data_IF_458585163384
#
_entry.id   IF_458585163384
#
_cell.length_a   1.000
_cell.length_b   1.000
_cell.length_c   1.000
_cell.angle_alpha   90.00
_cell.angle_beta   90.00
_cell.angle_gamma   90.00
#
_symmetry.space_group_name_H-M   'P 1'
#
loop_
_entity.id
_entity.type
_entity.pdbx_description
1 polymer ?
#
# COMPACT_ATOMS: atom_id res chain seq x y z
N UNK A 1 -11.02 11.84 -6.40
CA UNK A 1 -9.89 10.60 -6.21
C UNK A 1 -10.46 9.82 -5.37
N UNK A 2 -10.21 8.41 -5.23
CA UNK A 2 -10.50 7.33 -4.21
C UNK A 2 -9.13 6.75 -4.20
N UNK A 3 -8.54 6.85 -2.92
CA UNK A 3 -6.81 6.22 -2.41
C UNK A 3 -7.22 4.70 -2.18
N UNK A 4 -6.35 3.69 -2.92
CA UNK A 4 -6.05 2.59 -2.20
C UNK A 4 -5.03 2.56 -1.00
N UNK A 5 -4.46 1.89 -0.08
CA UNK A 5 -3.53 1.43 0.68
C UNK A 5 -3.14 -0.10 0.25
N UNK A 6 -1.91 -0.64 0.40
CA UNK A 6 -1.26 -1.96 0.32
C UNK A 6 -0.59 -1.90 1.47
N UNK A 7 -0.93 -2.97 2.10
CA UNK A 7 -0.38 -3.36 3.64
C UNK A 7 -0.09 -5.18 3.28
N UNK A 8 0.95 -5.49 3.54
CA UNK A 8 1.31 -7.25 3.38
C UNK A 8 2.29 -7.47 4.61
N UNK A 9 2.72 -8.57 4.21
CA UNK A 9 3.98 -9.07 4.93
C UNK A 9 4.80 -9.26 4.34
N UNK A 10 6.21 -9.04 5.21
CA UNK A 10 7.50 -8.71 4.20
C UNK A 10 8.11 -10.25 3.57
N UNK A 11 8.06 -11.10 3.57
CA UNK A 11 7.74 -12.31 3.47
C UNK A 11 6.98 -12.68 2.24
N UNK A 12 6.02 -12.31 1.93
CA UNK A 12 4.64 -12.57 1.35
C UNK A 12 5.27 -13.40 -0.24
N UNK A 13 4.67 -14.70 -0.53
CA UNK A 13 4.94 -15.42 -1.52
C UNK A 13 5.05 -14.84 -2.79
N UNK A 14 5.07 -15.48 -4.15
CA UNK A 14 4.69 -14.75 -5.01
C UNK A 14 3.65 -15.33 -5.73
N UNK A 15 3.19 -16.13 -5.11
CA UNK A 15 1.95 -17.02 -5.29
C UNK A 15 0.55 -16.09 -5.73
N UNK A 16 0.65 -14.85 -4.71
CA UNK A 16 0.12 -13.89 -4.36
C UNK A 16 -0.35 -13.33 -5.29
N UNK A 17 0.70 -13.11 -6.16
CA UNK A 17 0.71 -12.41 -7.58
C UNK A 17 -0.49 -11.77 -8.01
N UNK A 18 -0.84 -12.69 -8.56
CA UNK A 18 -1.87 -13.16 -9.55
C UNK A 18 -3.57 -12.81 -9.10
N UNK A 19 -3.61 -13.17 -7.59
CA UNK A 19 -4.78 -12.50 -7.31
C UNK A 19 -4.62 -10.71 -6.29
N UNK A 20 -3.20 -10.82 -6.37
CA UNK A 20 -3.10 -9.24 -6.25
C UNK A 20 -3.75 -8.27 -7.48
N UNK A 21 -2.81 -8.70 -8.70
CA UNK A 21 -3.82 -8.38 -9.95
C UNK A 21 -5.17 -8.25 -10.39
N UNK A 22 -5.61 -9.19 -10.18
CA UNK A 22 -6.96 -9.30 -9.78
C UNK A 22 -7.89 -7.98 -9.08
N UNK A 23 -7.43 -7.94 -7.32
CA UNK A 23 -7.71 -7.44 -6.62
C UNK A 23 -7.38 -5.58 -7.17
N UNK A 24 -6.32 -5.18 -7.69
CA UNK A 24 -5.87 -4.21 -8.43
C UNK A 24 -6.87 -3.47 -9.13
N UNK A 25 -7.19 -4.44 -10.32
CA UNK A 25 -8.03 -4.16 -11.54
C UNK A 25 -9.66 -4.13 -10.96
N UNK A 26 -9.71 -4.69 -9.92
CA UNK A 26 -11.23 -4.53 -9.63
C UNK A 26 -11.53 -2.77 -8.90
N UNK A 27 -10.14 -2.89 -7.94
CA UNK A 27 -10.78 -1.71 -7.41
C UNK A 27 -10.71 -0.22 -7.97
N UNK A 28 -9.49 -0.27 -9.24
CA UNK A 28 -9.33 0.68 -10.36
C UNK A 28 -11.18 0.66 -11.42
N UNK A 29 -11.72 -0.39 -11.30
CA UNK A 29 -12.77 -0.61 -11.92
C UNK A 29 -14.31 -0.16 -10.54
N UNK A 30 -14.04 -0.08 -10.10
CA UNK A 30 -14.72 0.82 -8.50
C UNK A 30 -14.25 2.19 -8.44
N UNK A 31 -13.19 2.67 -9.22
CA UNK A 31 -13.21 3.98 -8.89
C UNK A 31 -11.59 4.62 -8.47
N UNK A 32 -10.81 3.42 -7.69
CA UNK A 32 -9.66 4.08 -7.51
C UNK A 32 -8.55 4.80 -8.18
N UNK A 33 -8.01 5.65 -8.19
CA UNK A 33 -7.61 6.20 -8.87
C UNK A 33 -6.10 6.97 -8.52
N UNK A 34 -5.61 6.18 -7.18
CA UNK A 34 -4.44 6.23 -6.60
C UNK A 34 -4.56 5.02 -5.61
N UNK A 35 -3.14 4.66 -5.45
CA UNK A 35 -2.27 3.59 -5.25
C UNK A 35 -0.95 4.08 -3.93
N UNK A 36 -1.88 3.78 -2.56
CA UNK A 36 -0.32 3.97 -1.87
C UNK A 36 0.77 3.20 -1.61
N UNK A 37 1.48 2.93 -1.65
CA UNK A 37 2.31 1.45 -1.18
C UNK A 37 3.63 2.19 -0.30
N UNK A 38 4.30 1.48 0.71
CA UNK A 38 5.77 1.90 1.77
C UNK A 38 6.73 1.82 0.56
N UNK A 39 6.82 0.08 0.58
CA UNK A 39 8.17 -0.61 0.20
C UNK A 39 9.14 -0.93 1.18
N UNK A 40 8.47 -1.88 1.56
CA UNK A 40 9.24 -2.60 3.05
C UNK A 40 9.02 -3.81 3.08
N UNK A 41 8.98 -4.88 2.27
CA UNK A 41 8.57 -6.07 2.17
C UNK A 41 8.76 -6.32 0.54
N UNK A 42 8.28 -7.91 0.67
CA UNK A 42 7.80 -8.62 -1.04
C UNK A 42 6.67 -8.05 -1.16
N UNK A 43 5.52 -8.07 -0.36
CA UNK A 43 4.07 -7.79 -0.60
C UNK A 43 3.88 -6.43 -1.13
N UNK A 44 4.78 -5.25 -0.71
CA UNK A 44 4.70 -3.60 -1.13
C UNK A 44 5.31 -3.44 -3.13
N UNK A 45 6.48 -4.64 -3.06
CA UNK A 45 7.20 -4.78 -4.36
C UNK A 45 5.94 -4.86 -5.69
N UNK A 46 5.72 -6.42 -4.74
CA UNK A 46 4.45 -7.08 -5.80
C UNK A 46 3.28 -6.46 -6.29
N UNK A 47 3.03 -5.11 -5.00
CA UNK A 47 1.83 -4.76 -5.41
C UNK A 47 2.14 -3.03 -6.37
N UNK A 48 3.56 -2.63 -6.08
CA UNK A 48 3.74 -1.74 -6.94
C UNK A 48 4.13 -1.90 -8.33
N UNK A 49 4.41 -3.49 -8.42
CA UNK A 49 4.69 -3.87 -9.73
C UNK A 49 3.51 -4.04 -10.48
N UNK A 50 2.30 -4.38 -9.73
CA UNK A 50 0.99 -4.71 -10.32
C UNK A 50 0.39 -3.56 -11.06
N UNK A 51 0.75 -2.63 -9.89
CA UNK A 51 0.08 -1.26 -10.73
C UNK A 51 0.11 -0.94 -11.58
N UNK A 52 2.24 -0.56 -11.62
CA UNK A 52 2.74 -0.12 -12.72
C UNK A 52 2.27 -0.87 -13.89
N UNK A 53 1.96 -2.03 -14.01
CA UNK A 53 1.52 -3.09 -15.24
C UNK A 53 -0.57 -2.48 -15.69
N UNK A 54 -0.62 -2.41 -14.59
CA UNK A 54 -2.35 -1.82 -14.68
C UNK A 54 -2.51 -0.26 -15.51
N UNK A 55 -1.45 0.44 -15.23
CA UNK A 55 -1.03 1.61 -15.41
C UNK A 55 -1.09 1.73 -16.78
N UNK A 56 -0.32 0.27 -17.92
CA UNK A 56 -0.32 0.98 -19.02
C UNK A 56 -1.21 0.66 -20.34
N UNK A 57 -2.58 0.36 -19.20
CA UNK A 57 -3.74 -0.02 -19.44
C UNK A 57 -5.32 1.09 -18.94
N UNK A 58 -4.98 1.82 -17.92
CA UNK A 58 -5.76 2.89 -16.96
C UNK A 58 -4.88 4.23 -16.74
N UNK A 59 -4.62 4.95 -17.52
CA UNK A 59 -3.79 6.11 -17.57
C UNK A 59 -4.23 6.58 -16.55
N UNK A 60 -5.11 7.00 -15.92
CA UNK A 60 -5.90 8.10 -14.75
C UNK A 60 -5.33 7.28 -13.77
N UNK A 61 -4.64 6.08 -13.15
CA UNK A 61 -4.10 5.27 -12.36
C UNK A 61 -2.54 5.73 -11.96
N UNK A 62 -2.49 6.30 -10.73
CA UNK A 62 -1.28 6.88 -9.62
C UNK A 62 -0.81 5.72 -8.67
N UNK A 63 0.29 5.31 -8.68
CA UNK A 63 1.40 4.74 -7.76
C UNK A 63 2.10 5.99 -7.13
N UNK A 64 2.12 5.94 -6.03
CA UNK A 64 2.64 6.57 -4.81
C UNK A 64 3.11 6.01 -3.99
N UNK A 65 4.67 6.88 -3.59
CA UNK A 65 4.95 5.63 -2.65
C UNK A 65 4.85 6.50 -1.44
N UNK A 66 4.36 5.42 0.07
CA UNK A 66 4.35 6.42 1.31
C UNK A 66 6.19 6.30 2.10
N UNK A 67 6.61 7.18 2.16
CA UNK A 67 7.27 7.29 3.17
C UNK A 67 7.60 7.60 4.43
N UNK A 68 8.08 6.81 5.40
CA UNK A 68 8.32 6.70 6.89
C UNK A 68 9.31 7.31 6.86
N UNK A 69 9.92 7.73 6.22
CA UNK A 69 11.42 8.71 6.57
C UNK A 69 11.34 9.74 6.01
N UNK A 70 11.68 10.87 6.03
CA UNK A 70 12.29 12.28 5.24
C UNK A 70 13.68 11.42 4.54
N UNK A 71 13.41 11.53 2.92
CA UNK A 71 14.46 11.62 2.25
C UNK A 71 15.85 12.20 2.60
N UNK A 72 17.22 11.81 2.60
CA UNK A 72 18.45 12.45 3.17
C UNK A 72 19.19 13.14 2.22
N UNK A 73 18.31 13.25 0.74
CA UNK A 73 18.53 13.90 -0.63
C UNK A 73 17.59 14.19 -1.41
N UNK A 74 17.40 14.94 -2.31
CA UNK A 74 16.33 15.02 -3.18
C UNK A 74 16.39 13.45 -4.05
N UNK A 75 15.99 12.91 -2.88
CA UNK A 75 15.46 11.16 -3.79
C UNK A 75 14.51 11.23 -5.26
N UNK A 76 15.20 10.87 -6.34
CA UNK A 76 14.19 10.57 -7.76
C UNK A 76 12.68 10.11 -7.07
N UNK A 77 12.23 10.11 -7.48
CA UNK A 77 10.38 9.76 -7.50
C UNK A 77 11.61 7.93 -8.38
N UNK A 78 11.15 6.95 -7.59
CA UNK A 78 11.74 5.70 -8.16
C UNK A 78 10.62 5.41 -9.45
N UNK A 79 12.10 4.70 -10.42
CA UNK A 79 10.90 4.05 -11.96
C UNK A 79 9.89 3.75 -11.55
N UNK A 80 8.87 4.23 -12.41
CA UNK A 80 7.24 3.84 -12.40
C UNK A 80 6.14 4.36 -11.28
N UNK A 81 6.84 5.12 -10.30
CA UNK A 81 6.08 5.76 -9.52
C UNK A 81 5.79 6.92 -10.19
N UNK A 82 4.95 7.72 -9.63
CA UNK A 82 4.38 9.16 -10.05
C UNK A 82 4.08 9.80 -9.15
N UNK A 83 4.80 9.64 -7.74
CA UNK A 83 5.23 10.62 -6.81
C UNK A 83 5.72 9.92 -5.65
N UNK A 84 6.19 10.63 -4.85
CA UNK A 84 5.97 10.19 -3.17
C UNK A 84 5.37 11.06 -1.95
N UNK A 85 4.95 10.48 -1.10
CA UNK A 85 4.06 10.93 -0.02
C UNK A 85 4.86 10.89 1.46
N UNK A 86 5.53 12.25 1.82
CA UNK A 86 5.68 11.62 3.11
C UNK A 86 4.47 12.33 3.91
N UNK A 87 3.87 11.94 4.70
CA UNK A 87 2.81 11.96 5.67
C UNK A 87 2.93 13.64 6.59
N UNK A 88 2.13 14.85 6.39
CA UNK A 88 2.94 15.75 7.56
C UNK A 88 2.58 15.57 8.99
N UNK A 89 3.40 15.91 9.62
CA UNK A 89 3.57 15.43 11.10
C UNK A 89 4.00 14.27 11.35
N UNK A 90 4.51 13.57 10.86
CA UNK A 90 5.16 12.33 10.91
C UNK A 90 6.69 12.39 11.18
N UNK A 91 7.42 13.72 11.00
CA UNK A 91 8.66 13.99 11.47
C UNK A 91 8.41 14.02 12.98
N UNK A 92 7.75 14.45 14.23
CA UNK A 92 7.63 14.10 15.19
C UNK A 92 7.22 12.98 15.96
N UNK A 93 7.68 12.33 14.67
CA UNK A 93 7.73 10.36 15.22
C UNK A 93 8.97 10.09 15.83
N UNK A 94 8.99 9.29 16.57
CA UNK A 94 10.53 8.39 16.81
C UNK A 94 10.62 7.75 15.99
N UNK A 95 11.76 7.57 15.57
CA UNK A 95 12.08 6.82 14.30
C UNK A 95 11.96 5.44 14.52
N UNK A 96 11.85 4.39 15.20
CA UNK A 96 11.51 3.38 15.63
C UNK A 96 10.28 3.33 15.40
N UNK A 97 9.19 4.17 15.58
CA UNK A 97 7.97 3.92 15.23
C UNK A 97 7.22 4.81 13.75
N UNK A 98 7.87 5.01 13.36
CA UNK A 98 7.79 6.04 12.26
C UNK A 98 7.45 4.67 10.50
N UNK A 99 7.43 3.73 10.82
CA UNK A 99 6.54 2.89 9.97
C UNK A 99 4.95 2.57 10.40
N UNK A 100 5.29 2.73 11.72
CA UNK A 100 3.63 1.68 11.81
C UNK A 100 3.13 3.19 11.62
N UNK A 101 3.85 4.62 12.30
CA UNK A 101 3.08 5.50 12.23
C UNK A 101 2.33 6.17 10.80
N UNK A 102 3.49 5.84 9.89
CA UNK A 102 2.96 6.06 8.42
C UNK A 102 1.95 5.29 7.93
N UNK A 103 1.91 4.13 8.10
CA UNK A 103 0.60 2.85 7.85
C UNK A 103 -0.76 3.53 8.48
N UNK A 104 -0.58 3.91 9.66
CA UNK A 104 -1.28 4.41 9.93
C UNK A 104 -1.96 5.85 9.44
N UNK A 105 -1.07 6.37 9.43
CA UNK A 105 -2.02 7.86 8.62
C UNK A 105 -2.56 7.42 7.03
N UNK A 106 -1.56 6.22 6.69
CA UNK A 106 -2.00 6.09 4.75
C UNK A 106 -3.51 5.59 5.24
N UNK A 107 -3.68 4.75 6.54
CA UNK A 107 -5.28 4.36 6.52
C UNK A 107 -6.13 5.00 6.72
N UNK A 108 -5.87 6.48 7.17
CA UNK A 108 -6.71 7.56 7.82
C UNK A 108 -6.72 8.43 6.40
N UNK A 109 -5.67 8.32 5.44
CA UNK A 109 -5.77 8.90 3.56
C UNK A 109 -6.61 8.46 2.76
N UNK A 110 -6.89 7.05 3.14
CA UNK A 110 -7.28 6.11 2.13
C UNK A 110 -8.69 5.68 2.08
N UNK A 111 -9.19 5.38 1.25
CA UNK A 111 -11.30 4.73 1.15
C UNK A 111 -10.85 3.63 1.54
N UNK A 112 -10.16 2.51 0.61
CA UNK A 112 -9.93 1.43 0.51
C UNK A 112 -8.36 0.53 0.83
N UNK A 113 -8.13 -0.67 1.00
CA UNK A 113 -7.19 -1.25 1.67
C UNK A 113 -7.02 -2.69 1.24
N UNK A 114 -6.09 -3.20 0.23
CA UNK A 114 -5.91 -4.53 -0.08
C UNK A 114 -4.82 -5.04 0.59
N UNK A 115 -4.74 -6.23 1.31
CA UNK A 115 -3.89 -6.97 1.92
C UNK A 115 -3.54 -8.17 1.83
N UNK A 116 -2.30 -8.41 2.42
CA UNK A 116 -2.13 -9.85 2.81
C UNK A 116 -1.42 -9.94 4.00
N UNK A 117 -2.28 -11.01 4.49
CA UNK A 117 -2.38 -11.23 6.22
C UNK A 117 -2.39 -12.65 6.20
N UNK A 118 -1.29 -13.71 6.64
CA UNK A 118 -1.22 -14.95 6.56
C UNK A 118 -1.02 -15.44 8.09
N UNK A 119 -0.69 -14.53 8.88
CA UNK A 119 -0.82 -15.21 10.41
C UNK A 119 -0.89 -14.05 11.42
N UNK A 120 -1.64 -13.71 12.35
CA UNK A 120 -1.80 -13.23 13.64
C UNK A 120 -1.16 -13.87 14.73
N UNK A 121 -0.44 -12.54 15.75
CA UNK A 121 -0.47 -11.41 15.70
C UNK A 121 0.51 -10.90 14.54
N UNK A 122 0.19 -9.86 13.58
CA UNK A 122 1.58 -9.30 13.04
C UNK A 122 1.29 -7.56 12.81
N UNK A 123 2.02 -6.89 12.60
CA UNK A 123 1.91 -5.50 12.37
C UNK A 123 1.10 -5.08 10.78
N UNK A 124 0.73 -6.03 9.79
CA UNK A 124 -0.02 -5.86 8.93
C UNK A 124 -1.85 -6.10 9.50
N UNK A 125 -1.43 -6.75 10.02
CA UNK A 125 -3.06 -7.46 10.62
C UNK A 125 -3.55 -6.23 11.77
N UNK A 126 -2.47 -5.38 12.26
CA UNK A 126 -3.21 -4.52 13.16
C UNK A 126 -3.60 -3.25 12.40
N UNK A 127 -3.03 -2.91 11.19
CA UNK A 127 -3.04 -1.82 10.12
C UNK A 127 -4.71 -2.15 9.48
N UNK A 128 -4.47 -3.53 8.93
CA UNK A 128 -6.17 -4.51 8.36
C UNK A 128 -7.53 -4.24 9.51
N UNK A 129 -6.71 -4.51 10.94
CA UNK A 129 -8.39 -4.03 11.80
C UNK A 129 -8.29 -2.60 11.97
N UNK A 130 -7.21 -1.90 11.85
CA UNK A 130 -7.53 -0.35 12.10
C UNK A 130 -8.27 -0.11 10.87
N UNK A 131 -8.10 0.05 9.72
CA UNK A 131 -8.74 0.13 8.30
C UNK A 131 -10.55 -0.30 8.08
N UNK A 132 -10.72 -1.55 8.69
CA UNK A 132 -11.81 -1.92 9.39
C UNK A 132 -12.51 -1.44 10.15
N UNK A 133 -11.92 -0.51 11.50
CA UNK A 133 -12.51 -0.35 12.60
C UNK A 133 -13.30 1.56 12.26
N UNK A 134 -12.59 1.47 11.05
CA UNK A 134 -12.40 2.89 10.50
C UNK A 134 -13.39 3.36 9.11
N UNK A 135 -13.73 1.80 8.76
CA UNK A 135 -15.16 1.62 7.82
C UNK A 135 -14.25 1.79 6.47
N UNK A 136 -13.17 1.57 5.82
CA UNK A 136 -12.69 1.66 4.53
C UNK A 136 -13.31 0.02 4.04
N UNK A 137 -12.96 0.10 3.02
CA UNK A 137 -13.26 -1.49 2.00
C UNK A 137 -12.32 -2.22 1.74
N UNK A 138 -12.14 -3.16 2.81
CA UNK A 138 -10.98 -3.94 2.83
C UNK A 138 -10.96 -5.27 1.85
N UNK A 139 -10.20 -5.44 0.84
CA UNK A 139 -9.79 -6.69 0.34
C UNK A 139 -8.78 -7.34 1.01
N UNK A 140 -8.94 -8.62 1.45
CA UNK A 140 -7.76 -9.31 2.26
C UNK A 140 -7.40 -10.55 1.16
N UNK A 141 -6.67 -10.69 0.51
CA UNK A 141 -6.40 -12.08 -0.30
C UNK A 141 -6.15 -13.37 0.11
N UNK A 142 -6.33 -14.05 -0.18
CA UNK A 142 -6.19 -15.32 -0.02
C UNK A 142 -4.57 -16.17 0.37
N UNK A 143 -4.18 -17.30 1.00
CA UNK A 143 -3.04 -17.66 0.65
C UNK A 143 -2.59 -18.55 -0.45
N UNK A 144 -1.41 -18.34 -0.67
CA UNK A 144 -1.57 -19.67 -1.71
C UNK A 144 -2.11 -20.95 -1.41
N UNK A 145 -2.62 -21.55 -2.66
CA UNK A 145 -3.49 -22.72 -2.43
C UNK A 145 -1.99 -23.49 -2.35
#
# INVERSE_FOLDING_TARGET
MKRCFFIGHRDAPQEVYTALCEAVEEHICQGVEEFLVGGYGAFDHMAAKAVMEMKKRYSAVRLVRLLAYLPTVTAAVPEGFDGSLYPEGLENTPRPFAIVKANQMAVDMSDSLIGYVCYAPSNAAKVVRRAQKKGLRVTLLPPPG
#
